data_IF_280337683188
#
_entry.id   IF_280337683188
#
_cell.length_a   1.000
_cell.length_b   1.000
_cell.length_c   1.000
_cell.angle_alpha   90.00
_cell.angle_beta   90.00
_cell.angle_gamma   90.00
#
_symmetry.space_group_name_H-M   'P 1'
#
loop_
_entity.id
_entity.type
_entity.pdbx_description
1 polymer ?
#
# COMPACT_ATOMS: atom_id res chain seq x y z
N UNK A 1 3.79 1.37 18.30
CA UNK A 1 4.44 0.45 17.77
C UNK A 1 5.24 1.19 16.54
N UNK A 2 4.97 1.96 15.79
CA UNK A 2 5.45 3.09 14.72
C UNK A 2 6.81 3.69 14.86
N UNK A 3 6.84 4.42 15.93
CA UNK A 3 7.11 5.34 16.85
C UNK A 3 8.84 4.80 17.39
N UNK A 4 8.44 2.85 17.83
CA UNK A 4 9.85 2.33 18.41
C UNK A 4 10.58 1.58 17.13
N UNK A 5 9.78 1.61 15.77
CA UNK A 5 10.02 1.04 14.38
C UNK A 5 10.75 2.64 14.15
N UNK A 6 10.57 3.73 14.03
CA UNK A 6 11.31 4.39 13.35
C UNK A 6 12.98 4.74 14.04
N UNK A 7 13.35 4.25 15.22
CA UNK A 7 13.57 4.58 16.37
C UNK A 7 14.94 3.77 15.96
N UNK A 8 14.37 1.87 15.87
CA UNK A 8 15.41 1.05 15.88
C UNK A 8 14.97 0.01 14.79
N UNK A 9 14.50 0.55 13.79
CA UNK A 9 14.05 -0.65 12.85
C UNK A 9 14.69 -0.08 11.26
N UNK A 10 15.47 -1.24 10.19
CA UNK A 10 16.11 -0.59 9.34
C UNK A 10 14.81 -0.70 8.54
N UNK A 11 13.81 -2.00 8.43
CA UNK A 11 12.56 -1.66 7.53
C UNK A 11 11.53 -1.53 8.52
N UNK A 12 10.77 -0.73 8.26
CA UNK A 12 9.26 -0.42 9.06
C UNK A 12 8.45 -0.45 8.07
N UNK A 13 7.45 -1.87 8.27
CA UNK A 13 5.79 -1.98 7.01
C UNK A 13 5.38 -0.94 7.76
N UNK A 14 4.65 -0.12 6.92
CA UNK A 14 3.37 0.76 6.82
C UNK A 14 1.90 0.01 6.72
N UNK A 15 1.17 -0.82 7.67
CA UNK A 15 0.27 -1.59 7.53
C UNK A 15 -1.25 -0.98 7.76
N UNK A 16 -2.37 -1.53 7.39
CA UNK A 16 -3.42 -1.35 8.43
C UNK A 16 -3.59 -1.95 9.70
N UNK A 17 -4.27 -1.18 10.42
CA UNK A 17 -4.40 -1.96 11.89
C UNK A 17 -5.52 -2.91 11.89
N UNK A 18 -4.91 -4.10 12.01
CA UNK A 18 -5.70 -5.61 12.23
C UNK A 18 -5.99 -5.77 13.54
N UNK A 19 -6.03 -5.26 14.75
CA UNK A 19 -6.73 -5.15 15.81
C UNK A 19 -7.66 -6.23 16.20
N UNK A 20 -9.23 -6.02 15.39
CA UNK A 20 -10.11 -6.85 14.75
C UNK A 20 -9.70 -8.83 14.37
N UNK A 21 -8.61 -8.67 14.15
CA UNK A 21 -7.99 -10.01 13.14
C UNK A 21 -8.23 -10.43 12.34
N UNK A 22 -8.70 -9.02 11.11
CA UNK A 22 -9.45 -9.44 10.15
C UNK A 22 -9.48 -8.42 9.43
N UNK A 23 -9.03 -8.84 7.75
CA UNK A 23 -8.80 -7.16 6.61
C UNK A 23 -10.71 -7.51 6.64
N UNK A 24 -11.39 -6.16 7.36
CA UNK A 24 -12.80 -5.97 7.20
C UNK A 24 -12.82 -4.40 7.05
N UNK A 25 -13.94 -4.40 7.58
CA UNK A 25 -14.93 -2.81 7.63
C UNK A 25 -13.82 -1.51 8.32
N UNK A 26 -13.46 -2.31 9.04
CA UNK A 26 -12.51 -1.08 9.73
C UNK A 26 -11.43 -1.22 9.84
N UNK A 27 -10.80 -1.80 8.65
CA UNK A 27 -9.40 -1.73 7.64
C UNK A 27 -9.46 -0.35 6.73
N UNK A 28 -10.56 -0.84 6.08
CA UNK A 28 -10.51 0.90 5.29
C UNK A 28 -10.04 2.29 5.56
N UNK A 29 -10.67 2.64 7.01
CA UNK A 29 -10.38 3.77 7.32
C UNK A 29 -9.16 3.91 7.66
N UNK A 30 -8.60 3.02 7.78
CA UNK A 30 -7.30 3.04 8.32
C UNK A 30 -6.36 2.59 7.17
N UNK A 31 -6.67 2.34 6.49
CA UNK A 31 -6.17 2.46 4.90
C UNK A 31 -5.47 3.54 3.89
N UNK A 32 -6.28 4.44 4.04
CA UNK A 32 -6.68 5.34 3.01
C UNK A 32 -5.08 5.87 2.98
N UNK A 33 -4.59 6.64 2.24
CA UNK A 33 -3.61 7.73 1.63
C UNK A 33 -3.33 8.50 2.34
N UNK A 34 -4.51 8.91 3.12
CA UNK A 34 -4.08 10.00 4.12
C UNK A 34 -3.58 9.92 5.59
N UNK A 35 -4.43 8.63 6.01
CA UNK A 35 -3.80 7.61 7.03
C UNK A 35 -2.61 6.57 6.86
N UNK A 36 -2.34 6.68 5.52
CA UNK A 36 -0.56 6.29 5.60
C UNK A 36 0.27 7.07 5.50
N UNK A 37 0.16 8.31 4.85
CA UNK A 37 0.94 9.02 5.31
C UNK A 37 1.17 10.18 6.83
N UNK A 38 0.17 9.73 7.51
CA UNK A 38 -0.18 9.90 9.11
C UNK A 38 1.37 9.03 9.22
N UNK A 39 0.74 7.70 9.15
CA UNK A 39 1.79 6.44 10.02
C UNK A 39 3.27 6.52 9.53
N UNK A 40 3.63 7.49 8.24
CA UNK A 40 4.92 7.71 7.97
C UNK A 40 5.32 8.59 8.21
N UNK A 41 4.02 9.72 8.93
CA UNK A 41 4.80 10.94 9.58
C UNK A 41 5.68 10.83 10.91
N UNK A 42 4.75 9.90 11.60
CA UNK A 42 5.31 9.26 13.13
C UNK A 42 6.33 8.72 13.06
N UNK A 43 6.47 7.79 12.09
CA UNK A 43 8.11 6.98 11.77
C UNK A 43 9.19 8.16 11.68
N UNK A 44 9.09 9.37 10.53
CA UNK A 44 9.62 10.07 10.31
C UNK A 44 9.78 11.03 11.55
N UNK A 45 9.12 11.49 12.51
CA UNK A 45 8.83 12.21 13.30
C UNK A 45 10.20 11.33 14.60
N UNK A 46 9.78 9.92 14.85
CA UNK A 46 10.64 9.48 15.73
C UNK A 46 11.79 8.57 15.16
N UNK A 47 12.41 8.55 13.67
CA UNK A 47 13.63 8.32 13.58
C UNK A 47 14.43 9.38 13.39
N UNK A 48 13.72 10.69 12.79
CA UNK A 48 14.79 12.15 13.05
C UNK A 48 15.39 11.73 11.56
N UNK A 49 17.13 12.19 11.74
CA UNK A 49 18.45 12.37 10.73
C UNK A 49 18.10 10.87 10.12
N UNK A 50 17.98 9.98 10.60
CA UNK A 50 18.31 8.59 10.20
C UNK A 50 16.86 7.51 9.30
N UNK A 51 16.23 8.92 9.34
CA UNK A 51 14.49 8.13 8.40
C UNK A 51 15.27 7.61 7.16
N UNK A 52 16.32 8.20 6.46
CA UNK A 52 16.65 8.18 5.03
C UNK A 52 17.29 7.07 5.07
N UNK A 53 18.10 5.86 5.89
CA UNK A 53 18.15 4.85 6.13
C UNK A 53 17.46 4.14 6.14
N UNK A 54 16.05 4.45 6.26
CA UNK A 54 15.18 3.55 6.68
C UNK A 54 13.93 2.79 5.67
N UNK A 55 14.21 1.60 4.75
CA UNK A 55 13.43 1.10 3.87
C UNK A 55 11.61 1.06 4.14
N UNK A 56 11.06 1.65 3.84
CA UNK A 56 9.37 1.55 3.87
C UNK A 56 9.01 0.35 3.07
N UNK A 57 8.20 -0.32 3.87
CA UNK A 57 7.51 -1.30 3.33
C UNK A 57 5.81 -1.30 2.95
N UNK A 58 5.42 -1.57 2.58
CA UNK A 58 3.72 -1.82 2.11
C UNK A 58 3.55 -2.89 1.91
N UNK A 59 2.34 -3.77 2.65
CA UNK A 59 1.55 -4.84 1.80
C UNK A 59 0.23 -4.78 1.47
N UNK A 60 0.53 -5.20 0.38
CA UNK A 60 -0.62 -5.08 -0.82
C UNK A 60 -1.54 -6.43 -0.60
N UNK A 61 -2.77 -6.71 -0.14
CA UNK A 61 -3.58 -7.51 0.14
C UNK A 61 -4.90 -7.88 -0.67
N UNK A 62 -4.43 -6.33 -1.82
CA UNK A 62 -5.50 -6.93 -3.20
C UNK A 62 -4.56 -6.61 -4.38
N UNK A 63 -4.47 -7.38 -4.98
CA UNK A 63 -3.67 -7.15 -6.65
C UNK A 63 -4.76 -7.52 -7.44
N UNK A 64 -5.40 -6.88 -8.80
CA UNK A 64 -6.35 -7.18 -9.31
C UNK A 64 -6.47 -6.55 -10.90
N UNK A 65 -5.41 -7.14 -11.07
CA UNK A 65 -5.39 -6.41 -13.27
C UNK A 65 -6.48 -6.90 -13.46
N UNK A 66 -6.58 -5.71 -13.85
CA UNK A 66 -8.62 -5.58 -15.00
C UNK A 66 -8.36 -4.38 -15.83
N UNK A 67 -9.25 -4.39 -16.99
CA UNK A 67 -9.45 -3.20 -17.79
C UNK A 67 -10.83 -2.66 -16.88
N UNK A 68 -11.52 -3.19 -15.59
CA UNK A 68 -12.89 -2.48 -15.33
C UNK A 68 -12.04 -2.20 -13.73
N UNK A 69 -11.37 -1.18 -13.95
CA UNK A 69 -10.67 -0.40 -12.63
C UNK A 69 -11.92 0.32 -11.80
N UNK A 70 -13.17 0.87 -12.63
CA UNK A 70 -14.11 1.74 -11.91
C UNK A 70 -14.71 1.15 -11.02
N UNK A 71 -15.26 -0.15 -11.94
CA UNK A 71 -16.19 -1.81 -11.74
C UNK A 71 -15.60 -2.23 -10.25
N UNK A 72 -14.70 -2.75 -10.27
CA UNK A 72 -13.91 -3.40 -9.69
C UNK A 72 -13.49 -2.27 -8.11
N UNK A 73 -13.27 -1.06 -8.30
CA UNK A 73 -13.13 -0.15 -7.35
C UNK A 73 -14.53 -0.28 -6.32
N UNK A 74 -15.52 0.40 -6.92
CA UNK A 74 -16.68 -0.10 -6.64
C UNK A 74 -17.57 -1.27 -5.88
N UNK A 75 -17.20 -2.07 -6.42
CA UNK A 75 -17.46 -3.79 -5.63
C UNK A 75 -16.60 -3.56 -4.41
N UNK A 76 -15.52 -3.30 -4.46
CA UNK A 76 -14.83 -3.38 -3.50
C UNK A 76 -14.86 -2.30 -2.01
N UNK A 77 -15.39 -1.32 -2.52
CA UNK A 77 -15.56 0.00 -1.56
C UNK A 77 -16.68 -0.35 -0.79
N UNK A 78 -17.93 -1.23 -1.01
CA UNK A 78 -18.42 -1.89 -0.11
C UNK A 78 -18.27 -2.40 1.52
N UNK A 79 -17.06 -3.65 1.45
CA UNK A 79 -16.50 -4.08 2.17
C UNK A 79 -15.91 -3.71 3.03
N UNK A 80 -15.00 -2.41 2.77
CA UNK A 80 -14.45 -1.82 3.91
C UNK A 80 -14.71 -0.84 3.85
N UNK A 81 -15.65 -0.10 4.10
CA UNK A 81 -16.49 1.07 4.74
C UNK A 81 -15.43 2.47 4.09
N UNK A 82 -15.30 2.67 2.32
CA UNK A 82 -14.82 3.52 1.93
C UNK A 82 -14.89 3.49 0.80
N UNK A 83 -15.02 5.02 0.13
CA UNK A 83 -15.38 5.24 -1.58
C UNK A 83 -14.88 4.69 -2.05
N UNK A 84 -15.18 4.36 -3.54
CA UNK A 84 -14.51 4.01 -4.79
C UNK A 84 -13.05 4.22 -4.79
N UNK A 85 -13.27 6.17 -4.91
CA UNK A 85 -12.02 6.41 -5.41
C UNK A 85 -10.93 6.56 -4.27
N UNK A 86 -11.00 6.17 -2.88
CA UNK A 86 -10.29 5.97 -1.79
C UNK A 86 -9.74 4.41 -2.10
N UNK A 87 -10.56 3.61 -2.62
CA UNK A 87 -9.77 2.09 -2.65
C UNK A 87 -8.92 2.36 -3.94
N UNK A 88 -9.24 3.20 -4.59
CA UNK A 88 -8.14 3.36 -6.09
C UNK A 88 -6.48 3.94 -5.31
N UNK A 89 -6.93 4.76 -4.12
CA UNK A 89 -5.51 5.30 -3.69
C UNK A 89 -4.90 4.32 -2.65
N UNK A 90 -6.05 4.03 -2.05
CA UNK A 90 -5.08 2.76 -0.64
C UNK A 90 -3.59 2.15 -1.33
N UNK A 91 -2.78 2.62 -0.43
CA UNK A 91 -1.89 1.58 -0.67
C UNK A 91 -1.45 -0.17 -0.71
N UNK A 92 -2.35 -0.55 -0.21
CA UNK A 92 -2.74 -2.13 0.26
C UNK A 92 -3.41 -2.77 -0.97
N UNK A 93 -3.96 -1.92 -2.25
CA UNK A 93 -4.71 -2.46 -2.76
C UNK A 93 -4.03 -2.04 -3.87
N UNK A 94 -3.85 -2.52 -5.19
CA UNK A 94 -3.44 -2.36 -6.53
C UNK A 94 -4.20 -2.78 -7.94
N UNK A 95 -5.47 -2.02 -8.20
CA UNK A 95 -6.14 -2.08 -9.40
C UNK A 95 -6.11 -1.34 -10.57
N UNK A 96 -6.32 -2.00 -11.49
CA UNK A 96 -6.19 -1.59 -12.43
C UNK A 96 -5.17 -2.36 -14.02
N UNK A 97 -5.24 -2.01 -15.02
CA UNK A 97 -4.07 -2.24 -16.08
C UNK A 97 -2.90 -2.53 -16.02
N UNK A 98 -1.85 -3.20 -16.35
CA UNK A 98 -0.39 -3.71 -15.79
C UNK A 98 -0.02 -2.04 -16.07
N UNK A 99 -0.43 -0.95 -17.13
CA UNK A 99 0.32 0.24 -17.34
C UNK A 99 -0.24 0.78 -15.84
N UNK A 100 -1.07 1.15 -15.38
CA UNK A 100 -2.12 1.54 -14.74
C UNK A 100 -0.80 1.24 -13.22
N UNK A 101 -0.65 -0.20 -13.20
CA UNK A 101 -0.61 -0.52 -11.75
C UNK A 101 1.16 -0.30 -11.95
N UNK A 102 1.40 0.00 -12.67
CA UNK A 102 3.04 0.07 -13.29
C UNK A 102 2.93 1.84 -12.51
N UNK A 103 2.37 2.67 -12.54
CA UNK A 103 2.31 4.21 -12.59
C UNK A 103 1.82 4.58 -11.23
N UNK A 104 0.83 3.63 -10.99
CA UNK A 104 0.19 3.69 -9.33
C UNK A 104 1.96 3.37 -8.45
N UNK A 105 2.14 2.10 -8.87
CA UNK A 105 3.38 2.26 -7.62
C UNK A 105 4.62 2.70 -8.03
N UNK A 106 4.64 3.59 -8.71
CA UNK A 106 6.25 4.53 -9.39
C UNK A 106 5.24 5.97 -8.41
N UNK A 107 3.95 6.21 -8.53
CA UNK A 107 3.60 7.31 -7.97
C UNK A 107 3.85 7.20 -6.36
N UNK A 108 3.04 6.02 -5.94
CA UNK A 108 3.75 5.83 -4.31
C UNK A 108 5.44 5.45 -4.09
N UNK A 109 5.97 5.14 -4.62
CA UNK A 109 7.26 5.51 -4.86
C UNK A 109 7.65 6.85 -4.52
N UNK A 110 7.39 7.62 -5.34
CA UNK A 110 7.36 9.16 -5.26
C UNK A 110 6.69 9.89 -3.67
N UNK A 111 5.90 9.50 -3.30
CA UNK A 111 5.03 10.22 -2.62
C UNK A 111 5.09 9.95 -1.40
N UNK A 112 5.15 8.56 -0.75
CA UNK A 112 5.25 7.44 0.00
C UNK A 112 6.96 7.00 0.90
N UNK A 113 7.23 7.16 -0.47
CA UNK A 113 8.81 6.16 -0.26
C UNK A 113 9.07 4.93 -0.37
N UNK A 114 7.59 4.27 -0.19
CA UNK A 114 7.62 2.91 -0.58
C UNK A 114 8.96 2.30 -1.63
N UNK A 115 10.06 1.24 -1.42
CA UNK A 115 10.82 0.99 -1.89
C UNK A 115 10.69 -0.94 -1.85
N UNK A 116 10.12 -1.30 -0.79
CA UNK A 116 10.02 -2.71 -0.24
C UNK A 116 7.91 -3.02 -0.22
N UNK A 117 7.78 -3.90 -1.69
CA UNK A 117 6.46 -4.20 -1.68
C UNK A 117 6.38 -5.59 -1.49
N UNK A 118 5.54 -6.38 -0.77
CA UNK A 118 4.67 -7.27 -0.15
C UNK A 118 3.75 -7.68 -0.51
N UNK A 119 3.14 -8.92 -1.26
CA UNK A 119 2.07 -9.46 -1.92
C UNK A 119 1.56 -10.70 -1.57
N UNK A 120 0.48 -10.89 -1.22
CA UNK A 120 -0.27 -11.96 -0.61
C UNK A 120 -0.29 -13.68 -2.00
N UNK A 121 -0.40 -14.11 -1.53
CA UNK A 121 0.09 -15.62 -2.69
C UNK A 121 -1.31 -15.02 -3.90
N UNK A 122 -2.66 -14.85 -3.43
CA UNK A 122 -3.58 -14.68 -4.76
C UNK A 122 -3.19 -13.93 -5.68
N UNK A 123 -2.06 -12.42 -5.57
CA UNK A 123 -1.86 -11.64 -5.85
C UNK A 123 -0.68 -11.52 -6.90
N UNK A 124 0.09 -12.51 -6.21
CA UNK A 124 1.46 -12.97 -6.26
C UNK A 124 1.75 -13.16 -7.81
N UNK A 125 0.69 -14.30 -8.93
CA UNK A 125 0.66 -14.21 -10.79
C UNK A 125 -0.20 -13.05 -11.12
N UNK A 126 -0.63 -12.52 -10.26
CA UNK A 126 -1.61 -11.18 -11.16
C UNK A 126 -0.42 -9.99 -11.10
N UNK A 127 0.54 -9.94 -10.32
CA UNK A 127 1.91 -8.97 -10.22
C UNK A 127 2.77 -9.02 -11.21
N UNK A 128 3.00 -10.96 -12.19
CA UNK A 128 4.19 -10.68 -12.89
C UNK A 128 4.14 -9.97 -13.87
N UNK A 129 3.32 -10.11 -14.54
CA UNK A 129 3.50 -8.94 -15.67
C UNK A 129 3.59 -7.24 -15.72
N UNK A 130 3.58 -6.73 -14.38
CA UNK A 130 4.10 -5.35 -13.41
C UNK A 130 5.16 -5.60 -13.23
N UNK A 131 5.96 -7.25 -12.71
CA UNK A 131 7.54 -7.07 -12.35
C UNK A 131 8.05 -7.45 -13.38
N UNK A 132 7.52 -7.65 -14.93
CA UNK A 132 8.50 -8.15 -16.28
C UNK A 132 8.44 -6.55 -16.67
N UNK A 133 7.48 -5.97 -16.66
CA UNK A 133 7.40 -4.37 -17.35
C UNK A 133 8.94 -3.33 -16.23
N UNK A 134 8.66 -3.26 -15.10
CA UNK A 134 9.78 -2.79 -14.23
C UNK A 134 10.64 -3.24 -14.17
N UNK A 135 11.27 -4.23 -14.07
CA UNK A 135 12.25 -4.80 -13.91
C UNK A 135 13.37 -4.40 -15.26
N UNK A 136 12.50 -3.80 -16.11
CA UNK A 136 13.68 -3.55 -17.63
C UNK A 136 14.08 -2.15 -17.40
N UNK A 137 13.46 -1.27 -16.22
CA UNK A 137 13.89 0.36 -16.34
C UNK A 137 14.96 0.35 -15.19
#
# INVERSE_FOLDING_TARGET
>A
VLTVAGREADIVGINVNLKAGEIGPDAGPNATAEATAEKIGWVREAAGDRFDDIELNVAMFFVVITDDREGTAAAMASGFNVTPEEVLQVPHALVGTVDQACEELERRRAEFGFTYIVVNEPGFEALAPVVARLAGT
#
